data_IF_687186958877
#
_entry.id   IF_687186958877
#
_cell.length_a   1.000
_cell.length_b   1.000
_cell.length_c   1.000
_cell.angle_alpha   90.00
_cell.angle_beta   90.00
_cell.angle_gamma   90.00
#
_symmetry.space_group_name_H-M   'P 1'
#
loop_
_entity.id
_entity.type
_entity.pdbx_description
1 polymer ?
#
# COMPACT_ATOMS: atom_id res chain seq x y z
N UNK A 1 -17.13 2.63 -7.92
CA UNK A 1 -16.47 2.52 -9.03
C UNK A 1 -15.36 1.98 -8.70
N UNK A 2 -15.30 0.62 -9.58
CA UNK A 2 -13.97 -0.67 -8.98
C UNK A 2 -13.15 -0.05 -9.41
N UNK A 3 -12.18 -0.09 -8.69
CA UNK A 3 -10.63 0.12 -8.56
C UNK A 3 -10.34 -1.12 -9.37
N UNK A 4 -10.99 -0.87 -11.20
CA UNK A 4 -10.09 -1.88 -12.11
C UNK A 4 -9.41 -1.21 -12.81
N UNK A 5 -8.11 -0.80 -12.17
CA UNK A 5 -6.65 -0.91 -13.19
C UNK A 5 -6.49 -2.36 -13.79
N UNK A 6 -6.24 -2.42 -14.83
CA UNK A 6 -5.55 -3.68 -15.61
C UNK A 6 -4.46 -4.34 -14.59
N UNK A 7 -5.31 -5.37 -13.83
CA UNK A 7 -4.53 -5.72 -12.85
C UNK A 7 -3.12 -6.51 -13.83
N UNK A 8 -2.76 -6.59 -14.44
CA UNK A 8 -2.27 -7.95 -15.47
C UNK A 8 -3.04 -9.17 -14.89
N UNK A 9 -1.76 -10.04 -14.94
CA UNK A 9 -2.02 -12.07 -14.81
C UNK A 9 -1.91 -11.95 -13.01
N UNK A 10 -3.59 -12.99 -13.01
CA UNK A 10 -3.75 -13.29 -11.55
C UNK A 10 -3.11 -14.17 -11.33
N UNK A 11 -2.60 -14.40 -10.15
CA UNK A 11 -2.10 -15.69 -9.61
C UNK A 11 -2.81 -15.73 -8.48
N UNK A 12 -2.99 -17.14 -7.92
CA UNK A 12 -3.44 -17.47 -6.29
C UNK A 12 -1.86 -17.41 -5.38
N UNK A 13 -2.38 -17.07 -3.81
CA UNK A 13 -1.71 -16.56 -2.94
C UNK A 13 -0.27 -18.25 -2.72
N UNK A 14 -0.71 -19.26 -3.33
CA UNK A 14 -0.36 -20.95 -2.95
C UNK A 14 1.25 -20.55 -4.28
N UNK A 15 1.10 -20.08 -5.01
CA UNK A 15 1.38 -19.91 -6.34
C UNK A 15 2.69 -18.98 -6.18
N UNK A 16 2.36 -17.72 -5.36
CA UNK A 16 3.41 -16.85 -5.04
C UNK A 16 3.74 -16.94 -4.23
N UNK A 17 3.64 -17.76 -2.75
CA UNK A 17 4.45 -18.38 -2.22
C UNK A 17 5.12 -19.16 -2.43
N UNK A 18 4.74 -20.24 -3.67
CA UNK A 18 5.87 -20.92 -4.10
C UNK A 18 7.36 -20.27 -4.58
N UNK A 19 6.45 -19.30 -5.57
CA UNK A 19 7.58 -18.32 -5.90
C UNK A 19 8.95 -17.88 -5.42
N UNK A 20 8.31 -17.48 -4.49
CA UNK A 20 8.62 -16.53 -3.01
C UNK A 20 10.04 -17.64 -2.59
N UNK A 21 9.22 -18.87 -2.03
CA UNK A 21 10.39 -19.95 -1.38
C UNK A 21 11.21 -20.29 -2.64
N UNK A 22 10.93 -20.28 -4.10
CA UNK A 22 11.76 -20.43 -5.25
C UNK A 22 12.56 -19.47 -5.51
N UNK A 23 11.92 -18.21 -5.39
CA UNK A 23 13.32 -17.02 -4.66
C UNK A 23 14.40 -16.80 -3.54
N UNK A 24 14.18 -18.05 -2.88
CA UNK A 24 14.62 -18.00 -1.28
C UNK A 24 14.53 -16.34 -0.86
N UNK A 25 13.35 -15.41 -0.86
CA UNK A 25 13.22 -14.57 -0.23
C UNK A 25 11.38 -14.28 -0.22
N UNK A 26 11.46 -13.36 1.04
CA UNK A 26 10.01 -13.37 1.32
C UNK A 26 8.97 -12.03 0.29
N UNK A 27 7.94 -12.25 0.03
CA UNK A 27 7.53 -11.32 -0.50
C UNK A 27 7.67 -9.53 0.61
N UNK A 28 7.51 -8.77 -0.85
CA UNK A 28 7.75 -7.40 0.21
C UNK A 28 6.03 -6.86 0.73
N UNK A 29 6.54 -6.24 2.00
CA UNK A 29 5.54 -5.52 1.75
C UNK A 29 5.00 -4.41 1.35
N UNK A 30 3.40 -4.16 0.80
CA UNK A 30 2.53 -4.59 1.89
C UNK A 30 1.73 -6.03 1.34
N UNK A 31 2.48 -7.01 0.60
CA UNK A 31 2.32 -7.86 0.05
C UNK A 31 1.83 -8.68 1.41
N UNK A 32 0.57 -9.83 1.88
CA UNK A 32 -0.09 -10.92 2.35
C UNK A 32 0.22 -11.93 2.18
N UNK A 33 0.94 -12.84 1.80
CA UNK A 33 1.35 -14.09 1.12
C UNK A 33 1.28 -15.02 2.43
N UNK A 34 0.53 -15.87 2.55
CA UNK A 34 0.23 -16.85 3.76
C UNK A 34 1.47 -18.05 2.86
N UNK A 35 2.36 -18.52 4.12
CA UNK A 35 3.03 -19.62 3.99
C UNK A 35 2.06 -20.73 3.45
N UNK A 36 2.05 -21.47 2.42
CA UNK A 36 1.36 -22.58 2.66
C UNK A 36 1.43 -23.84 3.26
N UNK A 37 0.51 -24.16 3.60
CA UNK A 37 0.48 -25.93 4.51
C UNK A 37 0.86 -25.65 5.68
N UNK A 38 0.50 -26.50 6.58
CA UNK A 38 0.45 -26.63 8.38
C UNK A 38 1.55 -27.73 8.44
N UNK A 39 2.03 -28.31 7.50
CA UNK A 39 3.14 -29.38 7.40
C UNK A 39 3.71 -29.78 6.08
N UNK A 40 5.00 -30.15 6.08
CA UNK A 40 6.20 -30.53 5.08
C UNK A 40 5.30 -31.49 3.82
N UNK A 41 4.43 -32.19 4.22
CA UNK A 41 3.68 -32.98 3.09
C UNK A 41 2.65 -32.50 2.77
N UNK A 42 1.79 -31.79 3.82
CA UNK A 42 0.59 -30.82 3.00
C UNK A 42 1.84 -29.56 1.95
N UNK A 43 2.26 -29.02 2.36
CA UNK A 43 2.83 -27.66 1.15
C UNK A 43 3.76 -28.62 0.43
N UNK A 44 4.37 -29.88 0.22
CA UNK A 44 4.80 -30.34 -1.05
C UNK A 44 3.56 -31.18 -1.79
N UNK A 45 1.98 -30.96 -1.41
CA UNK A 45 0.93 -31.08 -1.86
C UNK A 45 0.52 -30.06 -2.71
N UNK A 46 0.43 -28.80 -1.77
CA UNK A 46 0.26 -27.27 -2.93
C UNK A 46 0.88 -26.92 -3.56
N UNK A 47 2.24 -27.18 -3.47
CA UNK A 47 3.29 -26.98 -4.12
C UNK A 47 3.68 -27.42 -5.77
N UNK A 48 2.95 -28.64 -5.55
CA UNK A 48 2.77 -29.43 -6.37
C UNK A 48 1.78 -28.73 -7.56
N UNK A 49 0.43 -28.71 -6.96
CA UNK A 49 -0.58 -28.22 -7.71
C UNK A 49 -0.71 -27.23 -8.22
N UNK A 50 -0.04 -26.46 -7.32
CA UNK A 50 0.55 -24.73 -7.90
C UNK A 50 1.39 -25.08 -8.98
N UNK A 51 2.43 -25.71 -9.54
CA UNK A 51 3.28 -26.31 -10.49
C UNK A 51 2.33 -26.12 -11.18
N UNK A 52 1.93 -27.29 -11.27
CA UNK A 52 0.56 -27.82 -12.36
C UNK A 52 -0.08 -26.77 -13.00
N UNK A 53 -0.60 -25.76 -11.99
CA UNK A 53 -1.46 -24.76 -12.46
C UNK A 53 -0.88 -23.99 -12.97
N UNK A 54 0.64 -23.54 -12.93
CA UNK A 54 1.33 -22.31 -13.32
C UNK A 54 1.93 -22.84 -14.81
N UNK A 55 1.94 -23.76 -14.77
CA UNK A 55 2.42 -24.99 -16.60
C UNK A 55 1.38 -25.50 -17.37
N UNK A 56 -0.32 -25.31 -16.81
CA UNK A 56 -0.92 -25.35 -17.68
C UNK A 56 -1.39 -23.86 -18.32
N UNK A 57 -0.71 -22.91 -17.50
CA UNK A 57 -1.21 -21.53 -18.09
C UNK A 57 0.29 -20.81 -18.55
N UNK A 58 1.19 -21.78 -19.19
CA UNK A 58 2.63 -21.23 -19.37
C UNK A 58 3.25 -20.18 -18.55
N UNK A 59 3.09 -19.94 -17.37
CA UNK A 59 3.64 -19.65 -15.91
C UNK A 59 4.92 -20.00 -15.51
N UNK A 60 5.53 -21.45 -16.39
CA UNK A 60 6.01 -22.35 -15.51
C UNK A 60 6.45 -23.29 -16.47
N UNK A 61 7.80 -23.69 -16.72
CA UNK A 61 8.06 -25.73 -17.64
C UNK A 61 8.96 -25.95 -16.92
N UNK A 62 9.51 -27.08 -17.51
CA UNK A 62 10.36 -27.81 -16.20
C UNK A 62 11.61 -27.32 -15.81
N UNK A 63 11.88 -25.92 -16.50
CA UNK A 63 13.10 -24.97 -16.51
C UNK A 63 12.95 -24.51 -14.97
N UNK A 64 11.68 -23.85 -15.17
CA UNK A 64 11.30 -22.78 -13.97
C UNK A 64 10.20 -22.05 -13.90
N UNK A 65 10.33 -20.89 -13.33
CA UNK A 65 9.11 -20.04 -13.71
C UNK A 65 9.29 -19.09 -15.32
N UNK A 66 8.10 -18.79 -15.98
CA UNK A 66 8.15 -18.34 -17.31
C UNK A 66 7.20 -16.63 -17.02
N UNK A 67 7.08 -15.86 -18.00
CA UNK A 67 7.15 -14.41 -18.01
C UNK A 67 6.95 -13.69 -16.88
N UNK A 68 5.50 -13.07 -16.30
CA UNK A 68 5.57 -12.47 -14.86
C UNK A 68 6.12 -13.50 -13.72
N UNK A 69 5.30 -14.61 -13.63
CA UNK A 69 6.05 -15.43 -12.32
C UNK A 69 8.04 -15.35 -12.45
N UNK A 70 8.46 -15.64 -13.89
CA UNK A 70 10.01 -14.88 -14.12
C UNK A 70 10.06 -13.53 -13.48
N UNK A 71 10.04 -12.97 -14.20
CA UNK A 71 9.93 -11.22 -13.99
C UNK A 71 10.02 -11.23 -12.29
N UNK A 72 8.69 -11.81 -11.60
CA UNK A 72 8.99 -12.02 -10.16
C UNK A 72 9.86 -12.35 -8.94
N UNK A 73 10.29 -13.64 -9.97
CA UNK A 73 11.67 -13.92 -9.03
C UNK A 73 12.90 -13.39 -9.68
N UNK A 74 13.25 -12.93 -10.16
CA UNK A 74 13.91 -12.46 -10.97
C UNK A 74 13.91 -10.97 -10.46
N UNK A 75 13.16 -10.27 -9.96
CA UNK A 75 12.94 -8.91 -9.39
C UNK A 75 12.95 -9.44 -8.18
N UNK A 76 12.55 -10.27 -7.62
CA UNK A 76 12.72 -10.08 -5.92
C UNK A 76 13.88 -10.40 -5.27
N UNK A 77 14.69 -10.90 -6.42
CA UNK A 77 16.20 -11.80 -5.94
C UNK A 77 16.70 -10.41 -6.14
N UNK A 78 16.83 -9.51 -7.26
CA UNK A 78 17.70 -8.63 -7.43
C UNK A 78 17.70 -7.37 -7.55
N UNK A 79 16.37 -7.23 -7.14
CA UNK A 79 16.06 -5.49 -6.41
C UNK A 79 16.56 -5.07 -5.19
N UNK A 80 16.96 -3.96 -5.53
CA UNK A 80 17.49 -3.24 -3.83
C UNK A 80 16.55 -2.31 -3.30
N UNK A 81 15.53 -1.97 -3.87
CA UNK A 81 14.20 -1.29 -2.88
C UNK A 81 13.10 -1.81 -3.67
N UNK A 82 11.92 -1.22 -3.14
CA UNK A 82 10.70 -1.90 -3.66
C UNK A 82 9.91 -0.80 -3.42
N UNK A 83 9.35 0.35 -4.43
CA UNK A 83 8.20 0.85 -3.97
C UNK A 83 6.73 0.67 -3.52
N UNK A 84 6.54 0.91 -2.34
CA UNK A 84 5.44 -0.06 -1.69
C UNK A 84 3.77 1.12 -1.62
N UNK A 85 3.21 0.60 -1.61
CA UNK A 85 1.54 1.43 -1.59
C UNK A 85 0.13 0.87 -0.73
N UNK A 86 -0.22 1.61 0.02
CA UNK A 86 -1.37 0.98 0.95
C UNK A 86 -2.44 1.99 0.00
N UNK A 87 -3.65 1.46 0.28
CA UNK A 87 -5.07 2.22 -0.27
C UNK A 87 -6.02 1.94 0.19
N UNK A 88 -6.53 2.82 1.76
CA UNK A 88 -7.73 2.22 1.60
C UNK A 88 -9.19 3.11 1.68
N UNK A 89 -10.55 2.21 1.19
CA UNK A 89 -11.56 3.45 0.78
C UNK A 89 -12.78 2.36 0.80
N UNK A 90 -13.50 2.60 1.69
CA UNK A 90 -14.95 1.79 1.96
C UNK A 90 -14.49 -0.21 2.04
N UNK A 91 -14.85 -0.44 1.70
CA UNK A 91 -14.87 -1.49 1.57
C UNK A 91 -13.39 -2.51 0.91
N UNK A 92 -12.28 -1.82 0.34
CA UNK A 92 -11.42 -2.28 -0.19
C UNK A 92 -9.95 -1.56 0.46
N UNK A 93 -9.15 -2.65 0.46
CA UNK A 93 -7.92 -2.29 1.24
C UNK A 93 -6.94 -2.81 0.00
N UNK A 94 -6.41 -1.78 -1.11
CA UNK A 94 -5.81 -2.18 -1.79
C UNK A 94 -4.16 -2.03 -1.30
N UNK A 95 -3.49 -3.29 -1.42
CA UNK A 95 -1.84 -3.25 -1.49
C UNK A 95 -1.25 -3.43 -2.60
N UNK A 96 -0.37 -2.35 -2.70
CA UNK A 96 0.57 -2.66 -4.29
C UNK A 96 2.40 -2.45 -4.12
N UNK A 97 2.70 -2.99 -4.67
CA UNK A 97 4.32 -3.02 -4.38
C UNK A 97 5.09 -2.98 -6.15
N UNK A 98 6.00 -2.17 -6.10
CA UNK A 98 6.83 -2.32 -7.53
C UNK A 98 7.98 -2.74 -7.13
N UNK A 99 8.19 -3.78 -7.77
CA UNK A 99 9.78 -4.03 -7.46
C UNK A 99 10.33 -3.26 -8.76
N UNK A 100 11.62 -3.25 -8.78
CA UNK A 100 12.20 -2.81 -9.57
C UNK A 100 13.96 -2.97 -10.06
N UNK A 101 14.72 -3.24 -10.76
CA UNK A 101 15.70 -3.50 -12.01
C UNK A 101 15.92 -2.63 -12.61
N UNK A 102 16.96 -1.81 -12.55
CA UNK A 102 17.12 -1.10 -13.70
C UNK A 102 16.18 -0.36 -14.36
N UNK A 103 15.37 -0.49 -15.35
CA UNK A 103 14.18 -0.39 -16.13
C UNK A 103 13.13 -1.01 -16.16
N UNK A 104 13.38 -2.63 -16.14
CA UNK A 104 12.32 -2.91 -15.64
C UNK A 104 11.53 -2.99 -14.49
N UNK A 105 10.34 -3.46 -14.53
CA UNK A 105 9.58 -2.94 -13.46
C UNK A 105 8.09 -4.26 -13.17
N UNK A 106 7.76 -4.79 -12.14
CA UNK A 106 6.69 -5.53 -11.86
C UNK A 106 5.83 -4.76 -10.92
N UNK A 107 5.10 -4.36 -11.55
CA UNK A 107 3.76 -4.08 -10.75
C UNK A 107 3.03 -5.16 -10.17
N UNK A 108 3.15 -5.53 -8.67
CA UNK A 108 1.88 -6.32 -7.84
C UNK A 108 1.28 -5.36 -6.93
N UNK A 109 -0.55 -6.07 -7.55
CA UNK A 109 -1.62 -5.72 -6.68
C UNK A 109 -2.35 -6.77 -5.88
N UNK A 110 -2.53 -6.43 -5.02
CA UNK A 110 -3.02 -7.19 -3.95
C UNK A 110 -4.26 -6.50 -2.99
N UNK A 111 -5.54 -7.44 -3.44
CA UNK A 111 -6.82 -6.56 -2.65
C UNK A 111 -6.84 -7.38 -1.28
N UNK A 112 -6.69 -6.68 -0.04
CA UNK A 112 -6.76 -7.40 1.07
C UNK A 112 -7.91 -7.63 1.50
N UNK A 113 -8.55 -7.30 1.10
CA UNK A 113 -10.46 -7.14 1.67
C UNK A 113 -11.40 -8.35 0.99
N UNK A 114 -10.33 -8.98 -0.27
CA UNK A 114 -10.82 -9.97 -0.96
C UNK A 114 -11.06 -11.37 -0.54
N UNK A 115 -11.52 -12.09 0.14
CA UNK A 115 -11.56 -13.49 0.44
C UNK A 115 -10.43 -14.20 0.14
N UNK A 116 -10.69 -14.43 -1.37
CA UNK A 116 -9.88 -14.98 -2.39
C UNK A 116 -8.17 -14.75 -2.10
N UNK A 117 -8.32 -13.68 -2.19
CA UNK A 117 -6.12 -13.26 -2.15
C UNK A 117 -5.59 -12.84 -3.20
N UNK A 118 -6.25 -12.94 -3.90
CA UNK A 118 -5.93 -12.93 -5.55
C UNK A 118 -4.64 -12.21 -5.90
N UNK A 119 -3.86 -12.16 -6.32
CA UNK A 119 -2.84 -11.28 -6.62
C UNK A 119 -2.08 -11.36 -8.20
N UNK A 120 -2.47 -9.98 -8.66
CA UNK A 120 -2.20 -9.37 -9.96
C UNK A 120 -0.68 -9.14 -10.17
N UNK A 121 -0.19 -9.45 -11.48
CA UNK A 121 1.10 -8.90 -11.37
C UNK A 121 1.16 -8.84 -13.17
N UNK A 122 1.66 -7.25 -13.40
CA UNK A 122 2.18 -6.76 -14.76
C UNK A 122 3.53 -5.91 -14.54
N UNK A 123 4.18 -6.44 -15.78
CA UNK A 123 5.24 -6.33 -16.48
C UNK A 123 5.26 -4.54 -16.68
N UNK A 124 6.10 -3.61 -16.77
CA UNK A 124 6.33 -2.79 -16.96
C UNK A 124 7.47 -2.56 -17.52
N UNK A 125 7.74 -1.39 -18.02
CA UNK A 125 8.78 0.03 -17.38
C UNK A 125 8.49 0.72 -16.28
N UNK A 126 9.92 1.32 -15.86
CA UNK A 126 9.18 1.99 -14.48
C UNK A 126 8.40 2.93 -14.29
N UNK A 127 8.29 3.72 -15.53
CA UNK A 127 7.51 5.34 -15.80
C UNK A 127 6.12 4.64 -15.86
N UNK A 128 5.64 3.48 -16.97
CA UNK A 128 4.84 3.19 -16.98
C UNK A 128 3.67 2.57 -15.06
N UNK A 129 5.01 2.02 -14.51
CA UNK A 129 4.43 1.20 -13.43
C UNK A 129 3.98 2.51 -12.72
N UNK A 130 5.08 3.45 -12.19
CA UNK A 130 4.56 5.08 -11.70
C UNK A 130 3.24 4.81 -12.22
N UNK A 131 2.71 5.46 -13.18
CA UNK A 131 1.62 6.04 -13.55
C UNK A 131 0.32 5.07 -13.51
N UNK A 132 0.37 3.50 -13.78
CA UNK A 132 -0.38 2.83 -12.87
C UNK A 132 -0.59 2.82 -11.86
N UNK A 133 0.80 2.72 -10.65
CA UNK A 133 0.50 3.09 -9.12
C UNK A 133 -0.17 4.57 -9.27
N UNK A 134 0.00 5.65 -9.86
CA UNK A 134 -0.62 6.91 -9.34
C UNK A 134 -2.26 6.92 -10.08
N UNK A 135 -2.66 5.90 -11.22
CA UNK A 135 -3.97 5.64 -11.28
C UNK A 135 -4.69 4.63 -10.34
N UNK A 136 -4.54 4.08 -9.49
CA UNK A 136 -4.90 2.76 -8.10
C UNK A 136 -5.31 4.34 -7.19
N UNK A 137 -4.64 5.52 -7.41
CA UNK A 137 -5.11 6.50 -6.41
C UNK A 137 -6.63 7.26 -7.22
N UNK A 138 -7.55 7.15 -6.31
CA UNK A 138 -8.46 7.92 -6.54
C UNK A 138 -8.65 9.11 -7.36
N UNK A 139 -9.47 9.47 -7.90
CA UNK A 139 -9.12 10.77 -9.16
C UNK A 139 -10.36 12.16 -7.58
N UNK A 140 -9.52 12.58 -7.18
CA UNK A 140 -10.16 13.96 -6.00
C UNK A 140 -9.32 14.98 -6.66
N UNK A 141 -9.28 15.87 -6.24
CA UNK A 141 -9.23 17.27 -6.71
C UNK A 141 -8.65 17.87 -5.10
N UNK A 142 -8.10 18.81 -5.02
CA UNK A 142 -7.19 19.21 -4.13
C UNK A 142 -8.02 20.34 -3.64
N UNK A 143 -8.26 20.11 -2.31
CA UNK A 143 -9.34 21.34 -1.05
C UNK A 143 -8.55 22.85 -2.26
N UNK A 144 -9.49 23.79 -2.06
CA UNK A 144 -9.13 25.26 -2.17
C UNK A 144 -9.07 25.27 -0.02
N UNK A 145 -8.41 24.80 0.54
CA UNK A 145 -8.00 25.64 2.24
C UNK A 145 -6.74 25.64 2.23
N UNK A 146 -6.38 26.71 3.29
CA UNK A 146 -4.93 27.08 3.35
C UNK A 146 -4.33 26.03 4.28
N UNK A 147 -3.18 25.22 3.88
CA UNK A 147 -2.63 24.59 5.29
C UNK A 147 -2.77 25.15 6.90
N UNK A 148 -2.94 23.92 7.61
CA UNK A 148 -3.33 23.77 9.05
C UNK A 148 -2.49 22.94 9.64
N UNK A 149 -2.16 22.82 10.91
CA UNK A 149 -1.56 22.18 11.93
C UNK A 149 -2.52 21.55 12.97
N UNK A 150 -2.31 20.65 13.28
CA UNK A 150 -3.01 19.16 14.29
C UNK A 150 -1.93 19.00 14.81
N UNK A 151 -2.02 19.27 16.37
CA UNK A 151 -1.79 18.41 17.55
C UNK A 151 -1.96 16.46 17.49
N UNK A 152 -0.41 15.87 17.54
CA UNK A 152 -0.28 14.35 16.82
C UNK A 152 -1.31 13.75 17.73
N UNK A 153 -0.92 14.03 19.27
CA UNK A 153 -1.24 13.28 20.48
C UNK A 153 -3.01 13.15 20.41
N UNK A 154 -3.71 14.34 20.07
CA UNK A 154 -5.00 14.68 20.38
C UNK A 154 -5.84 14.16 19.12
N UNK A 155 -5.08 13.50 18.03
CA UNK A 155 -5.12 12.96 16.98
C UNK A 155 -5.62 10.79 17.12
N UNK A 156 -4.18 11.11 17.90
CA UNK A 156 -4.17 9.42 18.23
C UNK A 156 -5.55 9.31 19.56
N UNK A 157 -5.66 10.24 20.68
CA UNK A 157 -6.34 9.85 21.39
C UNK A 157 -7.83 10.22 21.19
N UNK A 158 -8.22 10.99 19.87
CA UNK A 158 -9.74 10.71 19.68
C UNK A 158 -9.97 9.58 18.28
N UNK A 159 -8.73 9.31 17.95
CA UNK A 159 -8.49 7.70 17.20
C UNK A 159 -9.15 6.84 18.50
N UNK A 160 -8.41 6.54 19.48
CA UNK A 160 -8.46 5.75 20.49
C UNK A 160 -9.81 5.56 20.77
N UNK A 161 -10.39 6.31 21.15
CA UNK A 161 -11.39 6.75 21.47
C UNK A 161 -12.60 6.22 20.59
N UNK A 162 -12.70 6.34 19.21
CA UNK A 162 -13.64 5.73 18.56
C UNK A 162 -13.63 4.46 18.53
N UNK A 163 -11.69 3.75 18.12
CA UNK A 163 -11.68 2.56 18.21
C UNK A 163 -11.81 1.33 19.85
N UNK A 164 -11.97 2.29 21.05
CA UNK A 164 -12.45 1.56 22.15
C UNK A 164 -14.13 1.38 21.78
N UNK A 165 -14.79 2.27 21.12
CA UNK A 165 -16.21 2.93 21.02
C UNK A 165 -16.97 1.63 20.23
N UNK A 166 -16.15 1.23 19.10
CA UNK A 166 -16.65 0.81 17.80
C UNK A 166 -17.77 1.63 17.03
N UNK A 167 -17.75 2.41 17.30
CA UNK A 167 -19.02 3.60 16.74
C UNK A 167 -18.44 4.94 16.45
N UNK A 168 -18.75 5.78 15.41
CA UNK A 168 -18.22 7.37 15.08
C UNK A 168 -18.67 7.99 16.01
N UNK A 169 -18.00 8.98 16.51
CA UNK A 169 -18.02 9.80 17.01
C UNK A 169 -18.75 11.19 17.02
N UNK A 170 -19.74 11.30 17.45
CA UNK A 170 -20.82 12.65 17.37
C UNK A 170 -19.42 13.88 17.43
N UNK A 171 -19.82 15.15 16.78
CA UNK A 171 -19.39 16.25 16.71
C UNK A 171 -18.66 16.98 18.37
N UNK A 172 -19.71 16.58 19.11
CA UNK A 172 -19.49 17.09 20.70
C UNK A 172 -18.60 16.29 21.35
N UNK A 173 -18.62 14.82 20.89
CA UNK A 173 -17.96 14.20 21.60
C UNK A 173 -16.27 14.23 21.07
N UNK A 174 -16.05 14.62 20.21
CA UNK A 174 -14.55 15.03 19.05
C UNK A 174 -14.58 15.80 20.26
N UNK A 175 -15.33 17.21 20.25
CA UNK A 175 -14.75 18.34 20.80
C UNK A 175 -14.18 18.35 22.11
N UNK A 176 -15.43 17.34 22.77
CA UNK A 176 -14.73 17.03 24.64
C UNK A 176 -13.39 16.40 24.65
N UNK A 177 -13.20 15.02 23.82
CA UNK A 177 -12.15 14.59 23.57
C UNK A 177 -11.16 15.60 23.46
N UNK A 178 -11.07 16.09 22.45
CA UNK A 178 -10.21 17.38 21.88
C UNK A 178 -9.72 18.28 23.07
N UNK A 179 -10.93 18.82 23.61
CA UNK A 179 -10.83 19.65 24.86
C UNK A 179 -9.89 19.00 25.65
N UNK A 180 -10.30 17.55 26.43
CA UNK A 180 -9.15 16.98 27.18
C UNK A 180 -7.65 17.03 27.10
N UNK A 181 -7.54 17.30 25.65
CA UNK A 181 -6.01 17.41 25.59
C UNK A 181 -5.30 18.71 25.01
N UNK A 182 -6.59 19.71 25.83
CA UNK A 182 -5.84 20.96 25.76
C UNK A 182 -6.08 21.82 24.23
N UNK A 183 -6.91 21.12 23.22
CA UNK A 183 -6.99 21.90 22.05
C UNK A 183 -8.57 23.04 22.14
N UNK A 184 -7.87 23.90 21.85
CA UNK A 184 -8.86 24.64 21.33
C UNK A 184 -10.02 24.68 20.03
N UNK A 185 -11.17 25.06 20.57
CA UNK A 185 -12.27 24.69 19.87
C UNK A 185 -11.91 25.14 18.17
N UNK A 186 -10.67 26.15 18.03
CA UNK A 186 -10.51 26.03 16.79
C UNK A 186 -9.83 25.51 16.10
N UNK A 187 -9.20 24.54 16.38
CA UNK A 187 -8.65 23.53 15.91
C UNK A 187 -9.54 22.27 15.98
N UNK A 188 -10.38 21.69 16.57
CA UNK A 188 -11.33 20.93 16.69
C UNK A 188 -12.09 21.15 15.54
N UNK A 189 -12.71 22.57 15.24
CA UNK A 189 -13.59 22.70 14.02
C UNK A 189 -12.67 22.43 12.99
N UNK A 190 -11.46 22.79 12.35
CA UNK A 190 -10.64 22.33 11.43
C UNK A 190 -11.05 21.20 11.19
N UNK A 191 -10.34 20.03 12.25
CA UNK A 191 -10.88 18.70 11.82
C UNK A 191 -11.67 18.17 11.67
N UNK A 192 -12.81 18.75 12.52
CA UNK A 192 -14.56 18.23 12.04
C UNK A 192 -14.73 18.51 10.53
N UNK A 193 -14.42 20.01 10.42
CA UNK A 193 -15.05 20.61 9.00
C UNK A 193 -13.67 19.80 7.81
N UNK A 194 -12.79 19.96 8.02
CA UNK A 194 -12.03 19.57 6.84
C UNK A 194 -11.56 17.92 6.65
N UNK A 195 -11.24 17.28 7.68
CA UNK A 195 -11.15 16.28 7.19
C UNK A 195 -12.16 15.24 7.93
N UNK A 196 -13.37 15.27 8.06
CA UNK A 196 -14.62 14.45 8.39
C UNK A 196 -15.61 14.94 7.37
N UNK A 197 -16.41 13.53 6.34
CA UNK A 197 -16.15 12.13 6.91
C UNK A 197 -14.81 12.08 6.17
N UNK A 198 -14.27 10.91 6.72
CA UNK A 198 -13.01 10.26 5.95
C UNK A 198 -13.52 9.19 4.73
N UNK A 199 -13.21 9.45 3.31
CA UNK A 199 -13.25 8.85 2.68
C UNK A 199 -12.85 7.72 2.42
N UNK A 200 -11.34 7.54 1.99
CA UNK A 200 -10.32 6.99 2.11
C UNK A 200 -8.98 7.33 3.04
N UNK A 201 -7.70 6.33 2.96
CA UNK A 201 -6.34 7.12 3.07
C UNK A 201 -5.55 6.64 2.18
N UNK A 202 -4.59 7.06 2.21
CA UNK A 202 -3.01 6.11 1.50
C UNK A 202 -1.78 6.67 1.73
N UNK A 203 -0.88 5.29 1.68
CA UNK A 203 0.52 5.84 2.18
C UNK A 203 1.46 5.42 0.82
N UNK A 204 2.53 5.62 0.32
CA UNK A 204 3.59 5.12 -0.71
C UNK A 204 4.87 5.91 0.35
N UNK A 205 5.51 4.75 -0.07
CA UNK A 205 7.17 4.65 0.75
C UNK A 205 7.79 3.85 -0.34
N UNK A 206 9.08 3.70 0.62
CA UNK A 206 10.21 3.03 -0.08
C UNK A 206 10.50 1.94 0.61
N UNK A 207 10.52 0.29 0.81
CA UNK A 207 11.00 -0.96 1.03
C UNK A 207 12.63 -0.75 0.65
N UNK A 208 13.43 -1.34 1.68
CA UNK A 208 14.81 -1.76 1.56
C UNK A 208 15.10 -3.45 1.69
N UNK A 209 15.88 -4.55 1.40
CA UNK A 209 15.76 -5.31 1.96
C UNK A 209 17.40 -5.03 2.38
N UNK A 210 17.93 -5.21 3.39
CA UNK A 210 19.54 -5.20 4.01
C UNK A 210 20.55 -6.69 3.54
N UNK A 211 21.75 -6.41 3.70
CA UNK A 211 22.30 -7.73 2.90
C UNK A 211 22.46 -9.36 4.34
N UNK A 212 21.72 -8.19 5.39
CA UNK A 212 21.76 -9.92 6.90
C UNK A 212 20.51 -9.92 6.88
N UNK A 213 19.68 -9.14 6.67
CA UNK A 213 17.81 -9.73 6.83
C UNK A 213 17.04 -10.39 5.47
N UNK A 214 17.14 -11.41 5.74
CA UNK A 214 15.86 -11.70 4.21
C UNK A 214 14.47 -10.76 4.25
N UNK A 215 14.68 -9.49 5.39
CA UNK A 215 13.02 -9.10 5.32
C UNK A 215 12.94 -7.67 4.79
N UNK A 216 11.98 -7.01 4.10
CA UNK A 216 11.87 -5.60 4.09
C UNK A 216 11.73 -5.09 4.44
N UNK A 217 12.74 -3.85 5.21
CA UNK A 217 12.02 -3.11 6.09
C UNK A 217 12.06 -1.80 5.40
N UNK A 218 10.74 -0.73 5.25
CA UNK A 218 10.64 0.19 5.31
C UNK A 218 11.87 1.27 5.44
N UNK A 219 11.90 2.37 4.50
CA UNK A 219 13.54 3.57 4.62
C UNK A 219 13.09 4.51 4.23
N UNK A 220 13.03 5.59 5.13
CA UNK A 220 13.04 7.26 4.62
C UNK A 220 11.66 7.93 4.61
N UNK A 221 11.85 8.68 3.77
CA UNK A 221 10.55 9.97 3.58
C UNK A 221 9.04 8.76 3.14
N UNK A 222 7.95 8.79 3.56
CA UNK A 222 6.50 8.33 3.03
C UNK A 222 6.13 9.39 2.60
N UNK A 223 5.32 9.45 1.55
CA UNK A 223 3.87 10.06 1.38
C UNK A 223 2.64 9.39 2.18
N UNK A 224 1.81 10.30 2.87
CA UNK A 224 0.37 9.85 3.65
C UNK A 224 -0.04 10.84 2.88
N UNK A 225 -1.58 10.37 2.77
CA UNK A 225 -2.57 11.27 2.37
C UNK A 225 -3.95 10.93 3.11
N UNK A 226 -5.49 11.72 3.40
CA UNK A 226 -6.49 11.64 3.43
C UNK A 226 -7.13 12.01 2.70
N UNK A 227 -8.55 11.26 1.69
CA UNK A 227 -9.18 11.77 1.20
C UNK A 227 -10.64 12.09 1.60
N UNK A 228 -11.49 13.18 1.80
CA UNK A 228 -12.71 13.33 2.22
C UNK A 228 -13.61 13.90 1.21
N UNK A 229 -14.48 14.38 1.37
CA UNK A 229 -16.18 15.18 0.34
C UNK A 229 -15.34 16.69 -0.19
N UNK A 230 -14.16 17.52 0.49
CA UNK A 230 -13.62 18.32 -0.08
C UNK A 230 -12.63 18.07 -0.77
N UNK A 231 -11.84 16.94 -0.86
CA UNK A 231 -10.78 16.81 -1.76
C UNK A 231 -9.67 15.92 -0.74
N UNK A 232 -8.40 15.92 -1.33
CA UNK A 232 -7.39 15.41 -0.62
C UNK A 232 -6.26 15.78 -0.09
N UNK A 233 -6.16 15.57 0.83
CA UNK A 233 -5.24 15.98 1.92
C UNK A 233 -3.98 15.32 2.21
N UNK A 234 -2.47 16.02 2.09
CA UNK A 234 -1.22 15.10 2.10
C UNK A 234 -1.15 15.36 4.34
N UNK A 235 -0.80 14.63 4.60
CA UNK A 235 -0.22 14.50 5.89
C UNK A 235 0.84 14.27 6.06
N UNK A 236 1.80 15.46 6.78
CA UNK A 236 3.26 15.59 6.96
C UNK A 236 3.83 15.71 8.81
N UNK A 237 4.46 15.43 9.45
CA UNK A 237 4.65 15.90 10.37
C UNK A 237 6.13 14.98 11.23
N UNK A 238 5.89 15.53 12.41
CA UNK A 238 6.51 14.57 13.80
C UNK A 238 6.21 14.16 14.40
N UNK A 239 6.31 13.41 15.88
CA UNK A 239 5.85 13.23 16.76
C UNK A 239 5.17 13.80 17.48
N UNK A 240 5.26 15.41 17.48
CA UNK A 240 4.34 16.26 18.29
C UNK A 240 3.53 16.78 17.42
N UNK A 241 3.59 17.21 16.20
CA UNK A 241 2.56 18.26 14.95
C UNK A 241 2.36 16.98 13.89
N UNK A 242 1.31 17.58 13.22
CA UNK A 242 0.69 17.13 11.75
C UNK A 242 0.44 18.46 11.14
N UNK A 243 1.07 18.70 9.87
CA UNK A 243 0.65 19.28 9.31
C UNK A 243 -0.21 18.79 7.99
N UNK A 244 -1.37 19.70 7.56
CA UNK A 244 -2.39 19.22 6.65
C UNK A 244 -2.58 19.88 5.75
N UNK A 245 -2.33 19.37 4.69
CA UNK A 245 -1.94 20.42 2.84
C UNK A 245 -2.85 20.01 2.33
N UNK A 246 -3.57 21.00 1.61
CA UNK A 246 -3.71 20.06 -0.15
C UNK A 246 -2.72 19.08 -0.22
N UNK A 247 -3.51 18.38 -1.16
CA UNK A 247 -2.31 17.30 -1.98
C UNK A 247 -3.01 16.70 -3.70
N UNK A 248 -2.43 17.97 -4.46
CA UNK A 248 -2.93 17.59 -6.19
C UNK A 248 -2.73 16.68 -6.48
N UNK A 249 -3.32 15.77 -7.62
CA UNK A 249 -2.81 14.56 -8.27
C UNK A 249 -1.43 14.83 -8.92
N UNK A 250 -0.81 16.25 -9.05
CA UNK A 250 0.59 15.97 -9.69
C UNK A 250 1.54 15.54 -8.29
N UNK A 251 1.12 16.39 -7.63
CA UNK A 251 1.87 16.06 -6.73
C UNK A 251 2.27 14.55 -5.79
N UNK A 252 1.19 13.80 -5.96
CA UNK A 252 1.33 12.53 -5.70
C UNK A 252 2.28 11.72 -6.83
N UNK A 253 1.76 12.22 -7.90
CA UNK A 253 2.87 11.95 -9.24
C UNK A 253 4.64 11.91 -8.81
N UNK A 254 4.15 13.23 -8.49
CA UNK A 254 6.02 13.94 -8.26
C UNK A 254 6.10 13.11 -7.06
N UNK A 255 6.03 13.02 -6.17
CA UNK A 255 6.16 12.23 -5.26
C UNK A 255 6.56 11.19 -5.38
N UNK A 256 5.82 9.94 -6.00
CA UNK A 256 6.23 8.71 -6.62
C UNK A 256 7.11 8.92 -7.12
N UNK A 257 7.63 9.52 -8.36
CA UNK A 257 8.64 9.34 -9.12
C UNK A 257 10.09 10.09 -8.34
N UNK A 258 9.61 10.61 -7.11
CA UNK A 258 10.83 10.87 -6.32
C UNK A 258 11.48 9.83 -5.79
N UNK A 259 10.15 9.03 -4.86
CA UNK A 259 10.12 8.04 -4.05
C UNK A 259 11.28 6.86 -5.22
N UNK A 260 10.54 6.61 -6.15
CA UNK A 260 11.21 5.77 -7.12
C UNK A 260 12.76 5.66 -7.17
N UNK A 261 13.11 6.89 -7.53
CA UNK A 261 14.46 7.41 -7.95
C UNK A 261 15.50 6.62 -6.80
N UNK A 262 14.68 5.95 -5.45
CA UNK A 262 15.40 5.79 -4.37
C UNK A 262 15.14 4.32 -4.17
N UNK A 263 14.61 3.71 -5.08
CA UNK A 263 14.77 1.87 -5.37
C UNK A 263 15.70 1.42 -5.93
N UNK A 264 16.55 2.54 -6.68
CA UNK A 264 17.96 2.60 -7.48
C UNK A 264 19.03 2.71 -6.22
#
# INVERSE_FOLDING_TARGET
MELRVNAGTPLHPVEVDLLCVFAEVEAPFPLEIPASGTSDAEQRSLFRSAREQLTARGLADENGPLGVAEDFVFLLRSCTGVLDMVLAKEEVLLAAAVLVHRDEALLVTQDLASDDGMIAMKAATLDEAIDDLVRLVPRLEAPVTAPFSLPRRALEAAFSALVDRGEPLLAQEIDEVLAAQGIDDRVSRRMVSHLQPVLGNGQVGVARRDDTEDQWQRVGEELRWLDTERGRYRLAGDAEWMSVNPLPRQEIRDAVRKLALKTR
#
